data_IF_534471280462
#
_entry.id   IF_534471280462
#
_cell.length_a   1.000
_cell.length_b   1.000
_cell.length_c   1.000
_cell.angle_alpha   90.00
_cell.angle_beta   90.00
_cell.angle_gamma   90.00
#
_symmetry.space_group_name_H-M   'P 1'
#
loop_
_entity.id
_entity.type
_entity.pdbx_description
1 polymer ?
#
# COMPACT_ATOMS: atom_id res chain seq x y z
N UNK A 1 3.06 -39.24 -8.51
CA UNK A 1 2.07 -39.47 -9.09
C UNK A 1 1.41 -38.56 -10.41
N UNK A 2 1.19 -38.98 -11.77
CA UNK A 2 1.32 -38.18 -12.52
C UNK A 2 -0.62 -38.01 -13.21
N UNK A 3 -0.76 -39.66 -13.29
CA UNK A 3 -1.70 -40.15 -13.57
C UNK A 3 -2.60 -41.28 -12.93
N UNK A 4 -3.29 -41.08 -12.28
CA UNK A 4 -4.16 -42.50 -11.62
C UNK A 4 -4.45 -43.51 -12.88
N UNK A 5 -4.58 -45.01 -12.43
CA UNK A 5 -5.15 -46.42 -12.71
C UNK A 5 -6.42 -45.92 -13.49
N UNK A 6 -7.10 -45.24 -13.24
CA UNK A 6 -8.71 -45.09 -14.33
C UNK A 6 -8.16 -44.34 -15.45
N UNK A 7 -7.17 -43.79 -15.01
CA UNK A 7 -6.79 -42.78 -16.15
C UNK A 7 -6.83 -41.24 -16.27
N UNK A 8 -8.01 -40.86 -15.23
CA UNK A 8 -8.02 -39.57 -14.17
C UNK A 8 -6.40 -38.89 -13.71
N UNK A 9 -6.46 -37.30 -13.80
CA UNK A 9 -5.65 -36.55 -14.42
C UNK A 9 -5.41 -36.23 -12.52
N UNK A 10 -4.04 -35.60 -11.53
CA UNK A 10 -4.05 -34.70 -10.41
C UNK A 10 -3.90 -33.80 -10.45
N UNK A 11 -4.02 -33.37 -9.23
CA UNK A 11 -3.73 -31.57 -9.02
C UNK A 11 -2.36 -31.38 -9.62
N UNK A 12 -1.08 -31.69 -9.86
CA UNK A 12 0.41 -31.85 -10.17
C UNK A 12 0.02 -31.33 -11.58
N UNK A 13 -1.19 -32.68 -12.14
CA UNK A 13 -0.99 -32.60 -13.50
C UNK A 13 -1.34 -31.78 -14.59
N UNK A 14 -2.34 -30.83 -13.44
CA UNK A 14 -3.13 -29.77 -14.09
C UNK A 14 -2.24 -28.40 -14.38
N UNK A 15 -2.08 -28.72 -13.05
CA UNK A 15 -0.73 -27.16 -12.30
C UNK A 15 0.97 -27.64 -13.76
N UNK A 16 1.16 -28.39 -13.94
CA UNK A 16 1.96 -28.61 -14.77
C UNK A 16 1.54 -27.89 -15.92
N UNK A 17 0.58 -28.77 -16.89
CA UNK A 17 -0.35 -28.33 -17.92
C UNK A 17 -0.50 -26.48 -17.68
N UNK A 18 -1.16 -26.12 -16.78
CA UNK A 18 -1.11 -24.54 -16.33
C UNK A 18 0.07 -23.80 -16.64
N UNK A 19 1.49 -24.40 -16.37
CA UNK A 19 2.28 -23.66 -16.02
C UNK A 19 3.29 -23.52 -17.51
N UNK A 20 3.21 -25.02 -18.07
CA UNK A 20 2.93 -24.75 -19.41
C UNK A 20 2.50 -24.12 -20.50
N UNK A 21 1.29 -23.98 -20.32
CA UNK A 21 0.48 -22.78 -20.88
C UNK A 21 0.42 -21.21 -21.00
N UNK A 22 0.40 -21.27 -19.78
CA UNK A 22 1.29 -19.75 -19.12
C UNK A 22 2.31 -19.10 -19.76
N UNK A 23 3.44 -20.42 -20.16
CA UNK A 23 4.69 -19.77 -20.79
C UNK A 23 4.21 -19.49 -22.08
N UNK A 24 4.13 -20.75 -22.58
CA UNK A 24 3.34 -20.42 -24.11
C UNK A 24 2.40 -19.20 -24.93
N UNK A 25 1.82 -19.19 -23.85
CA UNK A 25 0.45 -17.91 -23.96
C UNK A 25 0.96 -16.55 -23.86
N UNK A 26 2.03 -16.77 -22.39
CA UNK A 26 2.03 -14.58 -21.97
C UNK A 26 3.81 -14.55 -22.34
N UNK A 27 4.46 -15.71 -22.45
CA UNK A 27 5.86 -15.64 -22.42
C UNK A 27 6.50 -14.92 -21.10
N UNK A 28 6.06 -15.02 -19.91
CA UNK A 28 6.08 -14.44 -18.41
C UNK A 28 7.89 -14.96 -18.56
N UNK A 29 8.50 -13.60 -17.99
CA UNK A 29 9.75 -13.73 -17.72
C UNK A 29 9.78 -14.26 -15.92
N UNK A 30 8.71 -14.27 -15.27
CA UNK A 30 8.35 -14.87 -14.07
C UNK A 30 7.32 -15.07 -13.95
N UNK A 31 7.13 -16.27 -13.35
CA UNK A 31 5.67 -17.10 -12.39
C UNK A 31 5.22 -17.26 -11.36
N UNK A 32 4.54 -15.89 -10.77
CA UNK A 32 4.73 -15.93 -9.21
C UNK A 32 2.95 -16.82 -8.68
N UNK A 33 3.18 -18.08 -7.89
CA UNK A 33 2.11 -18.40 -7.10
C UNK A 33 1.95 -17.94 -5.87
N UNK A 34 0.98 -17.03 -5.85
CA UNK A 34 0.23 -16.86 -4.48
C UNK A 34 -0.43 -17.97 -4.00
N UNK A 35 -0.38 -18.62 -3.24
CA UNK A 35 -0.80 -19.98 -2.59
C UNK A 35 -0.38 -20.15 -0.57
N UNK A 36 -1.21 -20.52 -0.12
CA UNK A 36 -1.09 -20.81 1.16
C UNK A 36 -0.15 -21.87 1.79
N UNK A 37 0.82 -21.82 2.65
CA UNK A 37 1.64 -22.46 2.94
C UNK A 37 1.76 -23.60 2.92
N UNK A 38 0.47 -24.36 3.36
CA UNK A 38 0.25 -25.99 3.35
C UNK A 38 0.59 -26.59 1.90
N UNK A 39 0.75 -26.06 0.59
CA UNK A 39 1.25 -25.93 -0.94
C UNK A 39 2.49 -26.01 -0.87
N UNK A 40 3.58 -25.67 0.20
CA UNK A 40 4.79 -25.92 -0.33
C UNK A 40 5.56 -26.89 -0.78
N UNK A 41 5.12 -27.76 -0.49
CA UNK A 41 5.31 -29.34 -1.16
C UNK A 41 5.68 -29.09 -2.27
N UNK A 42 4.39 -29.26 -2.57
CA UNK A 42 3.06 -29.57 -3.54
C UNK A 42 4.12 -28.41 -4.95
N UNK A 43 4.29 -26.84 -4.63
CA UNK A 43 5.31 -26.12 -5.43
C UNK A 43 6.55 -26.66 -5.79
N UNK A 44 7.41 -27.22 -4.43
CA UNK A 44 8.66 -27.86 -5.10
C UNK A 44 8.68 -29.07 -6.04
N UNK A 45 7.87 -29.61 -5.61
CA UNK A 45 7.74 -30.55 -6.55
C UNK A 45 7.47 -30.77 -7.90
N UNK A 46 6.39 -29.65 -7.95
CA UNK A 46 5.81 -29.29 -9.48
C UNK A 46 7.21 -28.87 -10.08
N UNK A 47 7.77 -27.46 -9.87
CA UNK A 47 9.31 -27.31 -10.28
C UNK A 47 10.40 -27.84 -10.33
N UNK A 48 10.65 -28.84 -9.61
CA UNK A 48 11.32 -29.65 -10.27
C UNK A 48 11.02 -30.88 -11.25
N UNK A 49 9.45 -31.43 -11.10
CA UNK A 49 8.85 -31.70 -12.33
C UNK A 49 9.07 -31.07 -14.19
N UNK A 50 8.74 -29.59 -13.79
CA UNK A 50 9.02 -28.97 -14.65
C UNK A 50 10.74 -28.93 -15.48
N UNK A 51 11.25 -28.75 -14.75
CA UNK A 51 12.84 -28.78 -14.66
C UNK A 51 13.38 -30.40 -15.39
N UNK A 52 13.08 -31.42 -14.73
CA UNK A 52 13.02 -32.93 -15.31
C UNK A 52 12.39 -32.99 -16.73
N UNK A 53 11.66 -32.19 -16.92
CA UNK A 53 10.99 -32.58 -18.38
C UNK A 53 11.59 -31.75 -19.16
N UNK A 54 12.63 -30.94 -18.81
CA UNK A 54 13.33 -30.13 -19.70
C UNK A 54 13.13 -28.62 -20.07
N UNK A 55 11.96 -27.94 -19.34
CA UNK A 55 12.05 -26.57 -19.45
C UNK A 55 12.61 -25.42 -18.62
N UNK A 56 13.54 -24.92 -19.34
CA UNK A 56 14.40 -23.89 -18.83
C UNK A 56 13.99 -22.78 -17.54
N UNK A 57 12.87 -22.64 -18.16
CA UNK A 57 12.08 -21.53 -17.36
C UNK A 57 11.20 -21.95 -15.99
N UNK A 58 11.68 -22.87 -16.00
CA UNK A 58 11.04 -23.57 -14.47
C UNK A 58 11.70 -22.72 -12.95
N UNK A 59 13.13 -22.54 -13.03
CA UNK A 59 13.77 -21.33 -12.29
C UNK A 59 12.84 -20.25 -12.47
N UNK A 60 12.04 -19.97 -13.16
CA UNK A 60 11.25 -18.49 -13.36
C UNK A 60 10.08 -18.67 -12.85
N UNK A 61 10.01 -20.11 -12.35
CA UNK A 61 8.60 -20.35 -11.25
C UNK A 61 8.61 -19.95 -9.67
N UNK A 62 8.04 -19.11 -9.32
CA UNK A 62 8.24 -19.08 -7.50
C UNK A 62 6.63 -19.19 -6.80
N UNK A 63 7.15 -19.88 -5.59
CA UNK A 63 5.58 -19.92 -4.51
C UNK A 63 6.30 -19.34 -3.67
N UNK A 64 5.04 -17.89 -3.51
CA UNK A 64 5.01 -16.71 -2.41
C UNK A 64 3.65 -17.47 -1.59
N UNK A 65 4.57 -18.30 -0.65
CA UNK A 65 3.61 -18.62 0.59
C UNK A 65 2.94 -17.80 1.28
N UNK A 66 1.73 -17.69 1.91
CA UNK A 66 1.15 -17.14 2.87
C UNK A 66 0.45 -17.73 4.14
N UNK A 67 0.31 -17.28 4.93
CA UNK A 67 -0.40 -17.12 6.68
C UNK A 67 -1.53 -17.67 6.57
N UNK A 68 -2.61 -18.14 6.90
CA UNK A 68 -3.72 -18.23 7.67
C UNK A 68 -4.33 -16.74 8.36
N UNK A 69 -5.80 -16.44 7.71
CA UNK A 69 -6.56 -15.67 8.90
C UNK A 69 -7.42 -16.16 9.78
N UNK A 70 -7.81 -15.89 10.66
CA UNK A 70 -8.55 -16.55 11.66
C UNK A 70 -9.39 -15.29 11.87
N UNK A 71 -10.71 -15.52 12.55
CA UNK A 71 -11.35 -14.32 12.63
C UNK A 71 -11.76 -15.10 14.48
N UNK A 72 -12.37 -13.81 14.74
CA UNK A 72 -13.20 -13.86 16.34
C UNK A 72 -13.67 -15.32 16.40
N UNK A 73 -14.28 -16.50 17.10
CA UNK A 73 -14.59 -17.06 16.92
C UNK A 73 -14.21 -18.74 16.30
N UNK A 74 -12.96 -18.60 15.66
CA UNK A 74 -12.36 -19.70 15.58
C UNK A 74 -12.08 -20.07 14.21
N UNK A 75 -11.31 -20.86 13.21
CA UNK A 75 -10.76 -21.34 12.26
C UNK A 75 -11.99 -21.49 11.14
N UNK A 76 -12.29 -20.93 9.75
CA UNK A 76 -13.11 -20.53 8.60
C UNK A 76 -12.61 -22.29 7.78
N UNK A 77 -13.56 -22.68 7.99
CA UNK A 77 -14.31 -24.18 7.64
C UNK A 77 -14.83 -24.32 6.47
N UNK A 78 -14.68 -24.69 5.34
CA UNK A 78 -15.75 -25.04 4.58
C UNK A 78 -16.33 -26.12 4.85
N UNK A 79 -16.19 -27.31 5.22
CA UNK A 79 -16.40 -28.42 5.84
C UNK A 79 -17.31 -28.97 7.00
N UNK A 80 -17.37 -27.51 7.65
CA UNK A 80 -18.06 -27.35 9.20
C UNK A 80 -19.51 -26.29 8.32
N UNK A 81 -19.20 -25.64 7.08
CA UNK A 81 -20.44 -24.76 6.65
C UNK A 81 -20.15 -23.03 7.33
N UNK A 82 -18.89 -22.91 7.93
CA UNK A 82 -18.46 -21.34 8.52
C UNK A 82 -17.50 -20.84 7.47
N UNK A 83 -18.43 -20.45 6.29
CA UNK A 83 -17.44 -19.97 5.28
C UNK A 83 -18.08 -18.41 5.19
N UNK A 84 -16.57 -17.69 5.39
CA UNK A 84 -16.95 -15.67 5.20
C UNK A 84 -16.70 -16.24 3.53
N UNK A 85 -17.18 -15.27 2.37
CA UNK A 85 -17.28 -14.58 1.37
C UNK A 85 -16.62 -13.45 1.99
N UNK A 86 -15.52 -12.96 1.43
CA UNK A 86 -14.60 -11.99 0.63
C UNK A 86 -15.44 -10.71 0.19
N UNK A 87 -16.55 -10.72 -0.52
CA UNK A 87 -17.49 -9.66 -0.65
C UNK A 87 -18.62 -9.14 0.66
N UNK A 88 -19.29 -10.13 1.78
CA UNK A 88 -19.01 -10.27 2.64
C UNK A 88 -18.47 -8.98 3.42
N UNK A 89 -17.10 -9.26 3.68
CA UNK A 89 -16.10 -9.38 4.65
C UNK A 89 -15.78 -7.23 3.89
N UNK A 90 -15.77 -6.95 2.57
CA UNK A 90 -15.81 -6.09 1.82
C UNK A 90 -16.90 -4.95 2.20
N UNK A 91 -18.05 -5.33 2.24
CA UNK A 91 -18.96 -5.01 2.05
C UNK A 91 -19.46 -4.20 3.27
N UNK A 92 -19.28 -5.08 4.67
CA UNK A 92 -18.81 -4.70 6.17
C UNK A 92 -18.16 -3.57 6.18
N UNK A 93 -17.32 -3.89 5.50
CA UNK A 93 -16.09 -2.55 6.12
C UNK A 93 -16.51 -1.46 5.56
N UNK A 94 -16.92 -1.22 4.46
CA UNK A 94 -17.96 0.17 3.76
C UNK A 94 -18.85 0.42 4.39
N UNK A 95 -19.61 -0.32 5.02
CA UNK A 95 -21.09 -0.04 6.08
C UNK A 95 -20.42 0.42 7.44
N UNK A 96 -19.72 0.00 8.02
CA UNK A 96 -19.07 0.48 9.00
C UNK A 96 -18.22 1.97 8.88
N UNK A 97 -17.91 1.85 7.57
CA UNK A 97 -16.93 3.23 7.45
C UNK A 97 -18.12 4.40 7.24
N UNK A 98 -19.36 4.01 6.40
CA UNK A 98 -20.05 5.06 6.25
C UNK A 98 -20.89 5.55 7.41
N UNK A 99 -21.12 4.28 8.77
CA UNK A 99 -21.36 4.48 10.01
C UNK A 99 -20.10 6.12 10.97
N UNK A 100 -19.01 5.57 10.17
CA UNK A 100 -18.06 6.69 11.09
C UNK A 100 -17.97 7.48 10.45
N UNK A 101 -18.23 7.84 9.02
CA UNK A 101 -18.10 9.22 8.07
C UNK A 101 -19.39 9.63 8.65
N UNK A 102 -20.21 9.25 8.53
CA UNK A 102 -21.98 9.82 9.03
C UNK A 102 -21.77 10.32 10.43
N UNK A 103 -21.04 9.91 11.48
CA UNK A 103 -20.74 10.34 12.79
C UNK A 103 -19.50 11.40 12.87
N UNK A 104 -18.64 11.16 12.33
CA UNK A 104 -17.95 12.26 12.59
C UNK A 104 -17.47 13.37 11.73
N UNK A 105 -17.48 13.03 10.15
CA UNK A 105 -18.04 14.01 9.38
C UNK A 105 -19.34 13.98 8.47
N UNK A 106 -20.35 14.27 8.77
CA UNK A 106 -21.75 14.10 8.08
C UNK A 106 -21.94 15.42 6.72
N UNK A 107 -20.98 16.68 6.64
CA UNK A 107 -20.65 17.06 5.12
C UNK A 107 -19.49 17.29 4.53
N UNK A 108 -19.16 15.73 4.61
CA UNK A 108 -18.28 15.05 3.60
C UNK A 108 -18.72 15.13 2.14
N UNK A 109 -18.44 15.54 1.17
CA UNK A 109 -18.19 15.47 -0.28
C UNK A 109 -18.20 14.00 -0.50
N UNK A 110 -19.30 13.47 -1.57
CA UNK A 110 -18.72 12.06 -1.97
C UNK A 110 -18.66 10.91 -0.71
N UNK A 111 -19.09 10.82 0.16
CA UNK A 111 -18.90 10.06 1.11
C UNK A 111 -19.38 8.75 0.60
N UNK A 112 -20.10 8.08 0.00
CA UNK A 112 -20.43 6.85 -0.62
C UNK A 112 -18.85 6.41 -1.15
N UNK A 113 -18.45 6.99 -1.96
CA UNK A 113 -17.33 6.92 -2.94
C UNK A 113 -15.94 6.78 -1.51
N UNK A 114 -16.11 7.98 -0.49
CA UNK A 114 -14.71 7.65 0.40
C UNK A 114 -15.12 6.21 1.34
N UNK A 115 -16.26 5.92 1.56
CA UNK A 115 -16.38 4.80 2.81
C UNK A 115 -15.97 3.33 1.62
N UNK A 116 -16.09 3.79 0.65
CA UNK A 116 -15.99 2.48 -0.27
C UNK A 116 -14.47 2.52 -0.07
N UNK A 117 -13.14 3.33 -0.53
CA UNK A 117 -12.25 3.65 -0.64
C UNK A 117 -11.16 3.10 0.83
N UNK A 118 -11.99 3.75 1.75
CA UNK A 118 -11.24 3.53 3.16
C UNK A 118 -11.50 2.18 4.00
N UNK A 119 -12.85 1.70 3.57
CA UNK A 119 -13.17 0.19 3.79
C UNK A 119 -12.69 -0.68 3.49
N UNK A 120 -12.37 -0.81 1.87
CA UNK A 120 -11.45 -1.85 1.45
C UNK A 120 -10.60 -1.47 1.49
N UNK A 121 -9.75 -0.01 1.66
CA UNK A 121 -8.46 -0.15 2.25
C UNK A 121 -7.78 -0.40 3.45
N UNK A 122 -8.55 -0.27 4.20
CA UNK A 122 -8.73 -0.82 5.72
C UNK A 122 -8.57 -2.08 5.65
N UNK A 123 -9.41 -3.03 4.91
CA UNK A 123 -9.11 -4.29 5.23
C UNK A 123 -7.44 -4.90 4.29
N UNK A 124 -7.84 -4.19 3.06
CA UNK A 124 -6.27 -4.75 2.29
C UNK A 124 -4.90 -4.42 3.15
N UNK A 125 -4.75 -3.30 3.49
CA UNK A 125 -3.73 -2.51 4.67
C UNK A 125 -3.77 -3.35 5.87
N UNK A 126 -4.76 -3.70 6.38
CA UNK A 126 -3.95 -4.78 7.61
C UNK A 126 -3.93 -6.32 6.88
N UNK A 127 -4.69 -7.00 6.14
CA UNK A 127 -3.69 -8.14 5.16
C UNK A 127 -2.13 -7.78 5.09
N UNK A 128 -1.50 -6.74 4.46
CA UNK A 128 -0.66 -6.56 3.65
C UNK A 128 0.04 -6.19 4.66
N UNK A 129 -0.13 -5.46 5.79
CA UNK A 129 0.67 -4.76 7.24
C UNK A 129 1.57 -5.92 8.33
N UNK A 130 0.77 -7.45 7.84
CA UNK A 130 1.72 -8.43 8.29
C UNK A 130 2.98 -8.82 7.83
N UNK A 131 4.04 -9.93 8.10
CA UNK A 131 4.61 -10.49 6.90
C UNK A 131 3.91 -11.96 6.70
N UNK A 132 3.96 -12.08 5.29
CA UNK A 132 2.98 -12.74 4.51
C UNK A 132 2.95 -14.16 4.96
N UNK A 133 3.60 -14.70 5.74
CA UNK A 133 3.95 -16.19 5.92
C UNK A 133 2.96 -16.22 7.80
N UNK A 134 2.96 -15.13 8.29
CA UNK A 134 2.22 -15.37 9.69
C UNK A 134 0.99 -15.64 9.94
N UNK A 135 0.41 -16.05 10.58
CA UNK A 135 -1.36 -16.38 10.42
C UNK A 135 -1.16 -15.57 11.70
N UNK A 136 -2.61 -14.92 11.34
CA UNK A 136 -3.00 -13.33 12.21
C UNK A 136 -4.32 -13.84 12.53
N UNK A 137 -5.11 -13.01 13.50
CA UNK A 137 -6.34 -13.02 14.08
C UNK A 137 -6.82 -11.37 13.88
N UNK A 138 -7.76 -11.30 12.40
CA UNK A 138 -8.77 -10.39 12.35
C UNK A 138 -9.50 -10.03 13.36
N UNK A 139 -9.54 -8.47 13.39
CA UNK A 139 -10.26 -7.56 14.38
C UNK A 139 -10.78 -6.54 13.33
N UNK A 140 -11.89 -6.38 13.63
CA UNK A 140 -12.92 -4.96 12.92
C UNK A 140 -11.88 -3.74 13.68
N UNK A 141 -12.27 -3.38 14.56
CA UNK A 141 -11.85 -2.83 15.72
C UNK A 141 -10.52 -2.24 15.48
N UNK A 142 -9.45 -3.05 15.07
CA UNK A 142 -8.13 -2.75 14.52
C UNK A 142 -7.99 -2.06 13.35
N UNK A 143 -8.75 -2.80 12.13
CA UNK A 143 -9.13 -2.54 10.76
C UNK A 143 -9.20 -1.27 10.66
N UNK A 144 -10.02 -0.53 11.17
CA UNK A 144 -11.18 0.54 10.51
C UNK A 144 -11.01 1.64 11.82
N UNK A 145 -9.65 1.53 13.04
CA UNK A 145 -9.28 2.36 13.28
C UNK A 145 -8.62 3.49 12.92
N UNK A 146 -8.74 4.73 13.15
CA UNK A 146 -8.12 6.22 12.73
C UNK A 146 -7.08 6.26 13.58
N UNK A 147 -6.52 5.75 14.74
CA UNK A 147 -5.26 5.63 14.96
C UNK A 147 -4.63 4.39 14.95
N UNK A 148 -3.20 4.91 15.22
CA UNK A 148 -2.41 3.71 15.52
C UNK A 148 -1.35 3.09 13.66
N UNK A 149 -1.57 1.87 13.85
CA UNK A 149 -0.71 1.74 12.33
C UNK A 149 -1.99 0.72 11.47
N UNK A 150 -2.55 1.76 10.78
CA UNK A 150 -3.63 1.59 10.28
C UNK A 150 -3.84 2.15 8.78
N UNK A 151 -4.52 1.38 7.89
CA UNK A 151 -4.99 1.80 6.52
C UNK A 151 -5.49 3.35 6.33
N UNK A 152 -6.79 3.36 7.18
CA UNK A 152 -7.71 4.65 7.05
C UNK A 152 -6.67 5.78 7.71
N UNK A 153 -5.63 5.58 8.84
CA UNK A 153 -4.52 6.57 10.09
C UNK A 153 -3.51 6.78 8.24
N UNK A 154 -3.20 5.87 7.24
CA UNK A 154 -2.23 6.49 6.41
C UNK A 154 -2.70 7.33 5.52
N UNK A 155 -4.58 6.91 4.88
CA UNK A 155 -4.97 7.69 3.72
C UNK A 155 -5.36 9.20 4.82
N UNK A 156 -6.08 9.06 5.88
CA UNK A 156 -6.18 10.30 6.62
C UNK A 156 -5.05 11.30 6.61
N UNK A 157 -3.66 10.49 6.66
CA UNK A 157 -2.80 11.36 6.58
C UNK A 157 -2.45 11.80 5.41
N UNK A 158 -2.52 11.32 4.14
CA UNK A 158 -2.82 11.90 2.70
C UNK A 158 -3.95 12.86 2.75
N UNK A 159 -5.05 12.83 3.11
CA UNK A 159 -6.38 13.86 3.24
C UNK A 159 -5.93 14.98 4.15
N UNK A 160 -5.03 14.90 5.03
CA UNK A 160 -4.47 16.23 6.22
C UNK A 160 -3.61 16.86 4.78
N UNK A 161 -2.49 16.13 4.28
CA UNK A 161 -1.74 16.47 3.65
C UNK A 161 -1.84 17.45 2.58
N UNK A 162 -3.06 17.23 1.61
CA UNK A 162 -3.99 17.43 0.80
C UNK A 162 -4.48 18.76 1.18
N UNK A 163 -5.52 18.12 2.21
CA UNK A 163 -5.93 20.12 2.88
C UNK A 163 -5.09 20.85 3.41
N UNK A 164 -3.87 20.36 3.89
CA UNK A 164 -2.59 21.55 3.31
C UNK A 164 -2.42 22.77 2.22
N UNK A 165 -2.07 21.45 1.55
CA UNK A 165 -1.57 22.40 0.12
C UNK A 165 -3.22 22.71 -0.60
N UNK A 166 -4.19 22.47 -0.22
CA UNK A 166 -5.48 23.31 -1.02
C UNK A 166 -5.78 24.41 -0.35
N UNK A 167 -4.83 24.89 0.73
CA UNK A 167 -5.10 26.16 1.29
C UNK A 167 -3.87 26.96 0.92
N UNK A 168 -2.57 26.55 0.85
CA UNK A 168 -2.13 27.45 0.44
C UNK A 168 -2.10 27.37 -1.47
N UNK A 169 -3.37 26.65 -2.22
CA UNK A 169 -3.27 26.91 -3.74
C UNK A 169 -2.18 26.19 -4.25
N UNK A 170 -1.07 25.60 -3.49
CA UNK A 170 -0.12 24.40 -4.07
C UNK A 170 -0.84 22.59 -4.60
N UNK A 171 -0.16 22.51 -5.62
CA UNK A 171 -1.06 21.55 -6.38
C UNK A 171 0.11 21.05 -6.59
N UNK A 172 0.97 21.34 -7.11
CA UNK A 172 2.52 20.69 -7.91
C UNK A 172 3.81 21.65 -7.27
N UNK A 173 5.00 21.27 -7.88
CA UNK A 173 5.85 21.69 -7.44
C UNK A 173 6.71 23.04 -7.73
N UNK A 174 5.49 23.45 -9.64
CA UNK A 174 5.69 24.60 -9.94
C UNK A 174 5.19 25.55 -8.89
N UNK A 175 3.89 25.75 -8.54
CA UNK A 175 2.78 25.95 -7.63
C UNK A 175 3.84 27.04 -6.47
N UNK A 176 4.77 25.87 -5.81
CA UNK A 176 5.51 25.96 -5.08
C UNK A 176 7.06 27.43 -4.80
N UNK A 177 7.36 26.92 -6.52
CA UNK A 177 8.39 27.90 -6.75
C UNK A 177 7.92 28.87 -6.94
N UNK A 178 6.81 29.08 -7.39
CA UNK A 178 5.94 30.37 -7.90
C UNK A 178 5.64 31.36 -6.72
N UNK A 179 5.37 30.60 -5.07
CA UNK A 179 4.98 31.47 -4.43
C UNK A 179 6.66 32.91 -4.48
N UNK A 180 6.07 34.19 -4.44
CA UNK A 180 6.25 35.33 -4.66
C UNK A 180 6.75 35.68 -5.53
N UNK A 181 7.01 35.12 -6.64
CA UNK A 181 7.12 35.71 -7.86
C UNK A 181 5.96 36.32 -8.63
N UNK A 182 5.40 37.47 -8.17
CA UNK A 182 4.47 37.89 -8.36
C UNK A 182 4.75 38.69 -9.82
N UNK A 183 5.50 38.55 -10.96
CA UNK A 183 5.47 39.83 -11.99
C UNK A 183 5.83 38.67 -12.72
N UNK A 184 6.05 37.32 -13.02
CA UNK A 184 6.60 36.44 -14.66
C UNK A 184 6.43 34.92 -14.15
N UNK A 185 6.05 34.50 -15.55
CA UNK A 185 5.85 33.12 -15.36
C UNK A 185 7.03 32.41 -15.25
N UNK A 186 6.95 31.73 -14.02
CA UNK A 186 8.28 31.09 -13.43
C UNK A 186 9.06 30.45 -14.69
N UNK A 187 10.39 30.43 -15.14
CA UNK A 187 10.79 29.36 -16.17
C UNK A 187 11.23 28.20 -14.69
N UNK A 188 10.68 26.97 -15.19
CA UNK A 188 11.19 25.73 -14.41
C UNK A 188 12.73 25.72 -14.13
N UNK A 189 13.60 25.77 -15.24
CA UNK A 189 14.70 25.50 -15.06
C UNK A 189 15.44 26.60 -14.32
N UNK A 190 15.15 28.05 -14.51
CA UNK A 190 16.01 28.90 -13.65
C UNK A 190 15.68 28.56 -12.13
N UNK A 191 14.17 27.94 -11.56
CA UNK A 191 13.74 27.68 -10.48
C UNK A 191 14.49 26.54 -9.78
N UNK A 192 14.54 25.98 -11.02
CA UNK A 192 15.38 24.45 -10.38
C UNK A 192 16.93 24.73 -9.86
N UNK A 193 17.44 26.18 -10.71
CA UNK A 193 18.51 26.89 -10.49
C UNK A 193 19.06 27.27 -9.23
N UNK A 194 17.88 28.31 -8.65
CA UNK A 194 17.39 28.99 -7.50
C UNK A 194 17.78 28.02 -6.40
N UNK A 195 16.77 26.85 -6.87
CA UNK A 195 16.68 25.61 -5.60
C UNK A 195 15.43 26.49 -4.30
N UNK A 196 15.21 25.55 -3.85
CA UNK A 196 14.67 25.43 -2.38
C UNK A 196 15.52 25.33 -1.02
N UNK A 197 15.82 26.04 -0.47
CA UNK A 197 16.52 26.25 0.88
C UNK A 197 16.09 25.51 1.82
N UNK A 198 16.52 23.70 1.78
CA UNK A 198 16.34 22.85 2.54
C UNK A 198 17.04 22.88 3.96
N UNK A 199 17.88 24.11 3.91
CA UNK A 199 18.58 24.39 5.59
C UNK A 199 17.83 25.15 6.28
N UNK A 200 17.05 25.84 5.90
CA UNK A 200 15.58 26.12 6.96
C UNK A 200 14.91 24.81 7.37
N UNK A 201 15.10 23.39 6.92
CA UNK A 201 14.39 22.58 8.07
C UNK A 201 15.12 22.29 8.89
N UNK A 202 15.26 23.06 10.10
CA UNK A 202 16.24 22.84 11.10
C UNK A 202 16.00 21.13 12.17
N UNK A 203 14.31 21.41 12.10
CA UNK A 203 13.11 20.32 13.46
C UNK A 203 13.67 19.01 13.10
N UNK A 204 14.35 18.39 13.94
CA UNK A 204 14.25 16.97 14.15
C UNK A 204 13.24 16.38 13.34
N UNK A 205 11.95 16.45 13.16
CA UNK A 205 10.89 15.93 13.08
C UNK A 205 10.83 16.31 11.36
N UNK A 206 11.26 16.87 11.26
CA UNK A 206 11.30 17.75 9.35
C UNK A 206 12.42 16.22 9.09
N UNK A 207 13.62 16.86 9.28
CA UNK A 207 14.73 15.42 9.01
C UNK A 207 13.89 14.10 9.44
N UNK A 208 13.27 13.42 10.45
CA UNK A 208 12.73 12.32 10.31
C UNK A 208 11.62 12.15 8.92
N UNK A 209 10.91 13.05 8.67
CA UNK A 209 9.72 12.88 7.56
C UNK A 209 11.40 12.85 6.00
N UNK A 210 11.96 13.67 5.91
CA UNK A 210 13.20 13.70 4.75
C UNK A 210 13.49 12.05 4.95
N UNK A 211 13.70 11.23 6.27
CA UNK A 211 14.31 10.38 6.04
C UNK A 211 13.67 8.86 5.23
N UNK A 212 12.71 9.22 5.73
CA UNK A 212 11.01 8.29 5.46
C UNK A 212 11.12 8.29 3.70
N UNK A 213 11.13 9.66 3.29
CA UNK A 213 10.73 10.03 1.90
C UNK A 213 12.14 9.55 1.01
N UNK A 214 13.13 9.86 1.54
CA UNK A 214 14.48 9.50 0.78
C UNK A 214 14.72 7.61 1.33
N UNK A 215 14.12 6.79 2.12
CA UNK A 215 14.22 5.55 2.14
C UNK A 215 13.46 4.59 1.54
N UNK A 216 12.28 5.62 1.22
CA UNK A 216 11.30 4.77 -0.02
C UNK A 216 11.58 3.74 -0.93
N UNK A 217 12.37 4.64 -2.44
CA UNK A 217 12.81 3.41 -3.42
C UNK A 217 13.60 2.69 -3.17
N UNK A 218 14.59 2.90 -2.11
CA UNK A 218 15.05 1.55 -1.47
C UNK A 218 14.11 0.67 -0.98
N UNK A 219 13.48 1.15 -0.25
CA UNK A 219 12.15 0.05 0.44
C UNK A 219 11.33 -0.96 -0.91
N UNK A 220 11.37 -0.15 -1.92
CA UNK A 220 10.51 -1.18 -2.98
C UNK A 220 11.26 -2.25 -3.66
N UNK A 221 12.28 -1.27 -3.80
CA UNK A 221 13.48 -2.55 -4.45
C UNK A 221 13.66 -3.93 -3.21
N UNK A 222 13.77 -3.36 -2.05
CA UNK A 222 13.65 -4.67 -1.24
C UNK A 222 12.43 -5.52 -1.14
N UNK A 223 10.95 -4.60 -1.01
CA UNK A 223 9.67 -5.16 -0.73
C UNK A 223 9.20 -6.56 -2.09
N UNK A 224 10.43 -5.84 -3.87
CA UNK A 224 10.21 -6.99 -4.66
C UNK A 224 11.36 -8.06 -4.73
N UNK A 225 12.14 -7.80 -3.93
CA UNK A 225 13.27 -8.95 -3.91
C UNK A 225 12.92 -9.92 -3.31
N UNK A 226 12.26 -9.82 -1.97
CA UNK A 226 11.97 -10.38 -1.28
C UNK A 226 10.44 -10.88 -1.32
N UNK A 227 9.62 -10.44 -1.81
CA UNK A 227 8.46 -10.58 -2.59
C UNK A 227 7.21 -10.38 -1.11
N UNK A 228 7.71 -8.92 -0.44
CA UNK A 228 7.26 -9.21 1.05
C UNK A 228 6.50 -7.28 1.13
N UNK A 229 5.27 -7.33 0.72
CA UNK A 229 4.69 -5.76 0.84
C UNK A 229 4.20 -5.35 1.97
N UNK A 230 4.75 -5.93 2.96
CA UNK A 230 4.68 -5.37 4.53
C UNK A 230 5.93 -4.39 4.42
N UNK A 231 7.01 -4.37 3.64
CA UNK A 231 8.09 -3.21 3.58
C UNK A 231 7.26 -2.49 3.55
N UNK A 232 6.63 -2.11 2.62
CA UNK A 232 5.86 -0.70 1.95
C UNK A 232 5.01 -0.11 2.80
N UNK A 233 4.11 -1.03 3.16
CA UNK A 233 3.00 -0.62 4.54
C UNK A 233 4.00 -0.20 5.60
N UNK A 234 5.13 -0.70 6.29
CA UNK A 234 5.72 0.11 7.52
C UNK A 234 6.46 1.08 6.89
N UNK A 235 7.15 1.16 5.95
CA UNK A 235 7.39 2.87 5.51
C UNK A 235 6.82 3.49 5.38
N UNK A 236 5.51 3.47 4.71
CA UNK A 236 4.32 4.57 4.64
C UNK A 236 3.92 4.48 6.35
N UNK A 237 3.52 3.87 7.22
CA UNK A 237 3.29 4.31 8.57
C UNK A 237 4.40 5.43 8.83
N UNK A 238 5.68 5.11 8.97
CA UNK A 238 6.26 5.32 9.88
C UNK A 238 6.62 6.86 9.15
N UNK A 239 6.50 7.03 7.81
CA UNK A 239 6.53 8.29 7.36
C UNK A 239 5.09 9.31 7.34
N UNK A 240 3.70 8.67 7.62
CA UNK A 240 2.77 9.41 8.18
C UNK A 240 2.83 9.60 9.86
N UNK A 241 3.54 8.62 10.32
CA UNK A 241 3.80 8.81 12.15
C UNK A 241 4.61 10.22 11.74
N UNK A 242 5.56 9.94 11.37
CA UNK A 242 7.06 11.26 11.12
C UNK A 242 6.06 12.47 10.60
N UNK A 243 5.44 12.79 9.84
CA UNK A 243 4.49 13.61 9.44
C UNK A 243 4.01 14.29 10.09
N UNK A 244 2.90 13.60 10.48
CA UNK A 244 1.70 14.09 11.84
C UNK A 244 2.70 14.65 12.76
N UNK A 245 3.46 14.02 13.30
CA UNK A 245 4.30 14.15 14.32
C UNK A 245 5.09 16.10 13.63
N UNK A 246 5.66 16.40 12.72
CA UNK A 246 5.67 17.23 12.25
C UNK A 246 4.65 18.62 12.12
N UNK A 247 3.82 18.25 11.58
CA UNK A 247 2.46 18.80 11.38
C UNK A 247 1.71 19.33 13.07
N UNK A 248 1.91 18.62 13.87
CA UNK A 248 1.49 18.94 15.20
C UNK A 248 1.78 19.68 15.74
N UNK A 249 3.64 19.97 15.63
CA UNK A 249 4.02 20.56 16.37
C UNK A 249 4.84 21.96 15.62
N UNK A 250 4.78 22.07 14.41
CA UNK A 250 5.37 23.06 13.29
C UNK A 250 4.36 23.43 12.32
N UNK A 251 3.95 24.63 12.67
CA UNK A 251 2.58 25.40 11.58
C UNK A 251 3.71 25.31 10.45
N UNK A 252 2.75 24.93 9.49
CA UNK A 252 3.24 24.63 7.54
C UNK A 252 3.63 26.35 6.93
N UNK A 253 1.99 27.31 6.96
CA UNK A 253 1.53 28.00 6.57
C UNK A 253 2.54 29.23 7.33
N UNK A 254 3.56 29.63 7.47
CA UNK A 254 4.62 30.60 8.15
C UNK A 254 4.84 31.70 7.32
N UNK A 255 4.83 32.97 7.77
CA UNK A 255 5.08 34.48 7.26
C UNK A 255 5.76 34.36 6.22
N UNK A 256 7.52 33.94 6.41
CA UNK A 256 8.36 33.42 6.20
C UNK A 256 8.37 32.93 4.76
N UNK A 257 8.57 33.13 3.74
CA UNK A 257 7.95 32.99 2.43
C UNK A 257 8.97 31.70 1.81
N UNK A 258 10.55 31.76 2.30
CA UNK A 258 11.31 30.37 2.03
C UNK A 258 11.40 29.29 3.00
N UNK A 259 10.84 29.40 4.20
CA UNK A 259 10.67 28.52 5.09
C UNK A 259 9.12 27.58 4.90
N UNK A 260 8.34 28.41 4.50
CA UNK A 260 6.79 27.85 3.79
C UNK A 260 7.25 27.39 2.60
N UNK A 261 7.99 27.94 1.66
CA UNK A 261 8.41 26.84 0.54
C UNK A 261 8.97 25.46 0.96
N UNK A 262 9.77 25.53 1.93
CA UNK A 262 10.00 24.08 2.19
C UNK A 262 9.46 23.53 2.90
N UNK A 263 8.34 24.08 3.79
CA UNK A 263 7.98 23.40 4.59
C UNK A 263 6.58 22.53 3.41
N UNK A 264 6.05 23.32 2.51
CA UNK A 264 5.16 22.76 1.70
C UNK A 264 5.42 22.41 0.65
N UNK A 265 6.92 21.97 0.17
CA UNK A 265 7.76 21.15 -0.42
C UNK A 265 7.77 19.59 0.39
N UNK A 266 7.89 19.38 1.66
CA UNK A 266 7.94 18.52 2.72
C UNK A 266 6.28 17.80 2.36
N UNK A 267 5.53 18.75 2.61
CA UNK A 267 4.20 18.23 2.63
C UNK A 267 3.60 17.85 1.04
N UNK A 268 3.84 18.26 -0.10
CA UNK A 268 3.85 17.76 -1.26
C UNK A 268 4.37 16.53 -1.69
N UNK A 269 5.88 16.21 -0.99
CA UNK A 269 6.84 15.03 -1.17
C UNK A 269 6.01 13.69 0.05
N UNK A 270 5.58 14.24 1.14
CA UNK A 270 4.88 13.08 1.63
C UNK A 270 3.59 12.47 1.65
N UNK A 271 2.41 13.54 0.91
CA UNK A 271 1.34 13.24 0.59
C UNK A 271 1.83 12.12 -0.88
N UNK A 272 2.51 12.78 -1.85
CA UNK A 272 2.89 11.34 -3.25
C UNK A 272 3.35 10.43 -2.53
N UNK A 273 4.60 10.70 -1.51
CA UNK A 273 4.99 8.98 -1.53
C UNK A 273 3.80 8.56 -0.88
N UNK A 274 3.11 8.76 0.42
CA UNK A 274 1.98 8.49 0.57
C UNK A 274 1.29 7.39 -0.71
N UNK A 275 0.46 8.25 -0.98
CA UNK A 275 -0.05 8.32 -2.67
C UNK A 275 0.51 6.91 -2.81
N UNK A 276 2.02 7.15 -3.72
CA UNK A 276 2.34 5.90 -4.29
C UNK A 276 2.25 4.37 -3.51
N UNK A 277 2.66 4.69 -2.23
CA UNK A 277 2.99 3.53 -1.48
C UNK A 277 1.69 2.83 -1.45
N UNK A 278 0.38 3.65 -1.12
CA UNK A 278 -0.53 2.63 -0.95
C UNK A 278 -1.55 2.32 -2.38
N UNK A 279 -1.22 2.93 -3.38
CA UNK A 279 -1.76 2.35 -4.80
C UNK A 279 -0.70 1.08 -4.93
N UNK A 280 0.51 1.17 -4.78
CA UNK A 280 1.28 0.06 -4.88
C UNK A 280 1.03 -0.94 -4.33
N UNK A 281 -0.01 -1.04 -2.78
CA UNK A 281 -0.80 -1.93 -2.71
C UNK A 281 -2.15 -2.20 -2.52
N UNK A 282 -2.49 -1.45 -3.69
CA UNK A 282 -4.00 -1.63 -4.48
C UNK A 282 -5.24 -0.84 -3.56
N UNK A 283 -4.47 -0.12 -2.85
CA UNK A 283 -5.54 1.15 -2.12
C UNK A 283 -5.67 2.34 -2.31
N UNK A 284 -6.75 2.95 -3.11
CA UNK A 284 -7.13 4.91 -3.37
C UNK A 284 -6.97 4.90 -1.86
N UNK A 285 -6.03 6.46 -2.16
CA UNK A 285 -5.85 7.60 -1.26
C UNK A 285 -6.91 8.84 -1.17
N UNK A 286 -7.97 8.76 -0.51
CA UNK A 286 -8.87 9.88 -0.56
C UNK A 286 -8.03 11.19 -0.62
N UNK A 287 -8.62 12.35 -1.74
CA UNK A 287 -8.18 12.97 -1.07
C UNK A 287 -8.47 14.26 0.12
N UNK A 288 -9.94 13.57 0.42
CA UNK A 288 -10.56 14.60 1.74
C UNK A 288 -11.40 13.01 2.47
N UNK A 289 -11.35 13.16 3.81
CA UNK A 289 -12.08 12.34 4.84
C UNK A 289 -12.62 13.12 5.75
#
# INVERSE_FOLDING_TARGET
LIKKSDGSTLYITRDLAAAIYRKETYNFYKNIYVVGSQQNLHFQQMFQVLELMGFDWAKDCIHIPFGMVSLEGGTMSTRRGRVVFLGDVLNKAIEKTQEIIAEKNPSLPDKEKVAREVGIGAILFQELSHSRIKDYLFSWDTALSFEGETGPYVQYTHARANSVLDRANVRSFADILAINNEEDPVDLNQALEKGIDFSLLLEDEAYQVIKQIYSFPETILKAMERNEPFLVTRNIIELAQAFNKFYHEYPILVDDPELRKARLLLVLSTRTVIKIGVNLLGIEAPEKM
#
